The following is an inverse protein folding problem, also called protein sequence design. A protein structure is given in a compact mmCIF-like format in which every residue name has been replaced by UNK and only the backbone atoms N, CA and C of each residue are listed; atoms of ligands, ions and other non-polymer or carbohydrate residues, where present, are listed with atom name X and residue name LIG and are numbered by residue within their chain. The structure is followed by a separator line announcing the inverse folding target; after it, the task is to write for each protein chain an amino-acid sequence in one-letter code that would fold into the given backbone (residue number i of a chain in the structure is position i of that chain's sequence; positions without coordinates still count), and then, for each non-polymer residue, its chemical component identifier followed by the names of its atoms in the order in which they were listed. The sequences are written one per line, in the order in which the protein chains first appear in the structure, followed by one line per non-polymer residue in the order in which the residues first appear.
data_IF_806732149070
#
_entry.id   IF_806732149070
#
_cell.length_a   1.000
_cell.length_b   1.000
_cell.length_c   1.000
_cell.angle_alpha   90.00
_cell.angle_beta   90.00
_cell.angle_gamma   90.00
#
_symmetry.space_group_name_H-M   'P 1'
#
loop_
_entity.id
_entity.type
_entity.pdbx_description
1 polymer ?
#
# COMPACT_ATOMS: atom_id res chain seq x y z
N UNK A 1 15.00 -21.42 1.13
CA UNK A 1 13.92 -20.22 1.63
C UNK A 1 13.42 -19.85 0.64
N UNK A 2 12.27 -19.54 0.20
CA UNK A 2 11.83 -19.28 -1.07
C UNK A 2 12.09 -17.67 -1.25
N UNK A 3 12.52 -16.86 -2.41
CA UNK A 3 13.55 -16.11 -2.31
C UNK A 3 11.80 -14.77 -2.15
N UNK A 4 10.72 -15.40 -2.85
CA UNK A 4 10.06 -14.14 -2.28
C UNK A 4 9.35 -14.04 -0.58
N UNK A 5 9.49 -15.36 0.24
CA UNK A 5 8.83 -15.24 1.46
C UNK A 5 10.27 -14.32 2.31
N UNK A 6 11.53 -14.53 1.67
CA UNK A 6 12.35 -13.51 2.06
C UNK A 6 12.11 -11.63 1.70
N UNK A 7 11.86 -11.98 0.52
CA UNK A 7 11.19 -10.20 0.22
C UNK A 7 10.47 -9.66 0.62
N UNK A 8 8.89 -10.40 0.82
CA UNK A 8 7.96 -10.15 1.73
C UNK A 8 8.08 -9.34 3.10
N UNK A 9 8.80 -10.17 3.52
CA UNK A 9 9.68 -10.28 5.23
C UNK A 9 10.12 -8.77 5.15
N UNK A 10 11.12 -8.55 4.27
CA UNK A 10 11.90 -7.29 4.21
C UNK A 10 10.96 -6.21 3.97
N UNK A 11 9.89 -6.60 2.97
CA UNK A 11 8.62 -5.32 2.44
C UNK A 11 8.23 -4.47 4.11
N UNK A 12 7.90 -5.30 4.40
CA UNK A 12 6.85 -5.11 5.63
C UNK A 12 7.57 -3.60 6.57
N UNK A 13 8.90 -4.06 7.37
CA UNK A 13 9.80 -2.91 8.24
C UNK A 13 10.15 -1.79 6.96
N UNK A 14 10.34 -1.76 5.11
CA UNK A 14 10.38 -1.07 4.67
C UNK A 14 9.02 0.25 4.55
N UNK A 15 7.41 -0.48 4.68
CA UNK A 15 6.58 0.10 4.88
C UNK A 15 6.59 1.21 5.96
N UNK A 16 6.62 0.41 7.15
CA UNK A 16 6.57 0.84 8.31
C UNK A 16 7.24 1.83 8.53
N UNK A 17 8.76 2.09 7.67
CA UNK A 17 9.67 3.22 7.82
C UNK A 17 9.33 4.30 7.26
N UNK A 18 8.10 4.02 6.55
CA UNK A 18 7.82 4.77 4.71
C UNK A 18 6.60 5.90 5.23
N UNK A 19 5.74 4.82 6.04
CA UNK A 19 4.99 5.57 6.58
C UNK A 19 5.32 6.57 7.96
N UNK A 20 6.34 6.67 8.26
CA UNK A 20 6.62 7.20 9.60
C UNK A 20 6.57 8.46 9.47
N UNK A 21 5.91 9.19 9.15
CA UNK A 21 5.70 10.80 8.83
C UNK A 21 4.38 11.75 9.43
N UNK A 22 4.44 12.66 10.10
CA UNK A 22 3.21 13.29 10.53
C UNK A 22 2.28 13.96 9.47
N UNK A 23 1.09 13.64 9.75
CA UNK A 23 -0.09 13.71 8.59
C UNK A 23 -1.28 14.90 9.33
N UNK A 24 -0.83 16.03 9.09
CA UNK A 24 -1.99 17.48 9.43
C UNK A 24 -3.29 17.46 8.41
N UNK A 25 -4.09 16.51 8.90
CA UNK A 25 -5.47 16.92 8.02
C UNK A 25 -5.80 18.18 8.50
N UNK A 26 -6.65 18.56 7.73
CA UNK A 26 -7.74 19.60 7.63
C UNK A 26 -9.16 19.54 7.82
N UNK A 27 -10.26 20.50 8.23
CA UNK A 27 -11.66 19.18 8.62
C UNK A 27 -12.13 18.49 7.20
N UNK A 28 -12.58 17.32 7.74
CA UNK A 28 -13.15 16.55 6.74
C UNK A 28 -13.29 15.04 7.40
N UNK A 29 -13.99 14.30 6.53
CA UNK A 29 -13.90 12.60 7.08
C UNK A 29 -12.36 12.12 6.97
N UNK A 30 -12.08 11.39 7.84
CA UNK A 30 -11.25 10.44 7.45
C UNK A 30 -11.21 9.47 6.96
N UNK A 31 -9.53 9.07 6.77
CA UNK A 31 -10.13 7.84 5.75
C UNK A 31 -10.33 6.80 6.42
N UNK A 32 -11.10 5.99 5.93
CA UNK A 32 -11.38 4.07 6.49
C UNK A 32 -10.21 3.80 6.66
N UNK A 33 -9.33 3.94 5.64
CA UNK A 33 -8.50 2.76 5.65
C UNK A 33 -7.27 3.37 6.22
N UNK A 34 -6.34 2.84 7.20
CA UNK A 34 -5.32 3.48 7.67
C UNK A 34 -3.99 3.48 6.49
N UNK A 35 -2.98 4.24 6.67
CA UNK A 35 -1.80 4.70 5.84
C UNK A 35 -1.24 2.84 5.00
N UNK A 36 -0.74 2.58 5.95
CA UNK A 36 -0.11 1.15 6.01
C UNK A 36 -0.89 0.29 5.15
N UNK A 37 -2.81 0.04 5.36
CA UNK A 37 -3.64 -0.81 4.31
C UNK A 37 -3.52 -0.50 3.19
N UNK A 38 -3.63 1.20 2.96
CA UNK A 38 -3.78 1.94 1.44
C UNK A 38 -2.79 1.48 0.88
N UNK A 39 -1.49 1.53 1.15
CA UNK A 39 0.52 0.95 0.43
C UNK A 39 0.02 -0.07 0.42
N UNK A 40 -0.26 -0.80 1.18
CA UNK A 40 -0.05 -2.81 0.57
C UNK A 40 -1.35 -2.92 -0.20
N UNK A 41 -2.92 -2.41 -0.40
CA UNK A 41 -3.75 -2.87 -1.31
C UNK A 41 -2.64 -2.47 -2.99
N UNK A 42 -2.12 -1.06 -2.93
CA UNK A 42 -1.53 -1.01 -4.43
C UNK A 42 -0.75 -1.82 -4.75
N UNK A 43 0.76 -2.00 -3.89
CA UNK A 43 1.74 -2.55 -3.62
C UNK A 43 1.55 -4.39 -4.31
N UNK A 44 -0.09 -4.81 -3.42
CA UNK A 44 -0.72 -5.95 -4.21
C UNK A 44 -1.01 -6.16 -5.37
N UNK A 45 -1.57 -4.69 -5.90
CA UNK A 45 -2.28 -5.03 -7.34
C UNK A 45 -1.29 -4.89 -8.38
N UNK A 46 0.15 -3.80 -8.01
CA UNK A 46 1.01 -4.34 -8.47
C UNK A 46 1.60 -5.45 -8.97
N UNK A 47 1.46 -5.80 -7.98
CA UNK A 47 2.30 -7.32 -7.50
C UNK A 47 1.24 -8.32 -8.72
N UNK A 48 -0.10 -8.82 -8.69
CA UNK A 48 -0.87 -8.72 -9.30
C UNK A 48 -1.04 -8.61 -10.63
N UNK A 49 -0.19 -7.64 -11.60
CA UNK A 49 -0.37 -7.20 -12.69
C UNK A 49 -1.72 -7.35 -13.61
N UNK A 50 -2.80 -6.79 -12.71
CA UNK A 50 -4.32 -6.98 -13.67
C UNK A 50 -4.92 -5.49 -13.34
N UNK A 51 -5.96 -5.31 -14.08
CA UNK A 51 -6.30 -4.45 -14.15
C UNK A 51 -7.35 -3.93 -12.83
N UNK A 52 -7.75 -2.73 -12.72
CA UNK A 52 -8.43 -2.82 -11.01
C UNK A 52 -9.59 -3.55 -10.87
N UNK A 53 -10.17 -3.18 -12.22
CA UNK A 53 -11.50 -4.08 -12.68
C UNK A 53 -11.28 -5.86 -12.05
N UNK A 54 -11.14 -6.34 -13.32
CA UNK A 54 -10.13 -7.59 -12.68
C UNK A 54 -9.75 -8.31 -11.27
N UNK A 55 -9.19 -6.98 -10.09
CA UNK A 55 -9.06 -7.12 -9.28
C UNK A 55 -9.85 -7.34 -7.96
N UNK A 56 -11.31 -7.17 -8.61
CA UNK A 56 -12.55 -7.04 -7.54
C UNK A 56 -12.81 -8.12 -7.11
N UNK A 57 -12.59 -8.98 -7.98
CA UNK A 57 -12.80 -10.85 -6.80
C UNK A 57 -11.80 -11.00 -5.93
N UNK A 58 -10.71 -10.46 -6.10
CA UNK A 58 -9.25 -10.72 -5.24
C UNK A 58 -9.45 -9.84 -3.94
N UNK A 59 -10.06 -8.83 -4.54
CA UNK A 59 -10.02 -7.63 -3.00
C UNK A 59 -11.13 -8.09 -2.42
N UNK A 60 -12.50 -8.92 -3.06
CA UNK A 60 -13.54 -9.26 -2.21
C UNK A 60 -13.26 -10.81 -1.14
N UNK A 61 -12.25 -11.35 -1.59
CA UNK A 61 -11.36 -12.69 -0.78
C UNK A 61 -10.36 -12.18 0.47
N UNK A 62 -9.90 -10.82 -0.03
CA UNK A 62 -9.22 -9.95 0.62
C UNK A 62 -9.50 -9.52 1.66
N UNK A 63 -10.87 -8.63 1.44
CA UNK A 63 -11.97 -8.15 2.58
C UNK A 63 -12.34 -9.06 3.41
N UNK A 64 -12.69 -10.17 2.50
CA UNK A 64 -13.07 -11.56 3.63
C UNK A 64 -11.87 -12.13 4.67
N UNK A 65 -10.65 -12.15 4.15
CA UNK A 65 -9.47 -12.28 5.10
C UNK A 65 -8.72 -11.45 5.56
N UNK A 66 -9.12 -10.28 5.30
CA UNK A 66 -8.92 -8.87 6.60
C UNK A 66 -10.01 -8.16 7.15
N UNK A 67 -11.31 -8.47 6.85
CA UNK A 67 -12.03 -7.60 7.27
C UNK A 67 -12.02 -6.19 7.25
N UNK A 68 -11.19 -6.14 6.35
CA UNK A 68 -11.13 -4.53 5.49
C UNK A 68 -12.18 -4.49 4.01
N UNK A 69 -12.98 -3.01 4.34
CA UNK A 69 -14.14 -3.22 3.28
C UNK A 69 -13.08 -2.51 1.58
N UNK A 70 -12.65 -3.45 0.80
CA UNK A 70 -11.51 -2.83 0.08
C UNK A 70 -12.44 -2.94 -1.29
N UNK A 71 -12.78 -2.31 -2.26
CA UNK A 71 -13.36 -2.36 -3.46
C UNK A 71 -12.35 -1.81 -4.58
N UNK A 72 -12.56 -2.32 -5.67
CA UNK A 72 -11.66 -1.65 -7.13
C UNK A 72 -12.23 -0.51 -7.28
N UNK A 73 -12.91 0.27 -7.01
CA UNK A 73 -12.67 1.65 -6.75
C UNK A 73 -12.31 2.46 -5.52
N UNK A 74 -12.04 1.86 -4.47
CA UNK A 74 -10.66 1.86 -3.30
C UNK A 74 -9.48 2.05 -4.17
N UNK A 75 -9.45 1.10 -4.86
CA UNK A 75 -7.96 1.48 -5.43
C UNK A 75 -7.60 2.19 -6.49
N UNK A 76 -9.14 2.42 -6.77
CA UNK A 76 -9.00 3.75 -8.27
C UNK A 76 -8.85 5.33 -7.47
N UNK A 77 -9.27 5.32 -6.49
CA UNK A 77 -9.22 6.95 -5.81
C UNK A 77 -7.61 6.45 -4.76
N UNK A 78 -7.08 5.61 -4.25
CA UNK A 78 -5.55 5.67 -4.00
C UNK A 78 -4.29 6.09 -4.85
N UNK A 79 -4.85 5.97 -5.83
CA UNK A 79 -3.74 6.32 -6.92
C UNK A 79 -3.20 7.76 -6.94
N UNK A 80 -4.58 8.80 -6.52
CA UNK A 80 -4.73 10.17 -6.16
C UNK A 80 -4.98 10.77 -5.15
N UNK A 81 -4.39 9.54 -3.64
CA UNK A 81 -4.51 9.70 -2.70
C UNK A 81 -2.53 10.35 -2.47
N UNK A 82 -2.63 11.66 -1.76
CA UNK A 82 -1.08 12.50 -1.75
C UNK A 82 -0.02 11.55 -0.05
N UNK A 83 -1.05 11.22 0.60
CA UNK A 83 -0.05 10.42 1.77
C UNK A 83 0.80 9.33 1.41
N UNK A 84 -0.50 8.10 0.50
CA UNK A 84 0.11 7.31 -0.30
C UNK A 84 1.13 7.69 -1.03
N UNK A 85 1.08 8.58 -1.99
CA UNK A 85 2.10 9.46 -2.96
C UNK A 85 3.69 9.35 -2.20
N UNK A 86 3.73 10.11 -0.94
CA UNK A 86 4.37 10.22 -0.21
C UNK A 86 4.83 8.93 0.12
N UNK A 87 4.68 7.79 0.63
CA UNK A 87 4.60 6.79 0.99
C UNK A 87 5.62 5.85 -0.36
N UNK A 88 4.98 6.43 -0.76
CA UNK A 88 5.82 5.45 -1.95
C UNK A 88 7.28 6.25 -2.38
N UNK A 89 7.16 7.73 -2.12
CA UNK A 89 8.71 8.50 -2.54
C UNK A 89 9.52 7.83 -1.05
N UNK A 90 8.67 7.71 -0.04
CA UNK A 90 9.57 8.10 0.81
C UNK A 90 10.23 5.86 1.08
N UNK A 91 9.37 4.85 0.61
CA UNK A 91 9.97 3.76 0.26
C UNK A 91 11.00 3.52 -0.61
N UNK A 92 10.83 3.93 -2.11
CA UNK A 92 11.75 4.52 -3.35
C UNK A 92 13.86 4.74 -2.70
N UNK A 93 13.17 6.05 -2.07
CA UNK A 93 14.57 6.54 -1.53
C UNK A 93 14.96 5.92 -0.39
N UNK A 94 14.47 5.18 0.77
CA UNK A 94 14.64 4.27 1.46
C UNK A 94 15.67 2.94 1.35
N UNK A 95 14.33 2.50 -0.44
CA UNK A 95 15.32 1.54 -1.31
C UNK A 95 16.63 2.29 -1.66
N UNK A 96 17.25 3.42 -2.36
CA UNK A 96 18.44 3.62 -2.83
C UNK A 96 19.47 4.23 -1.59
N UNK A 97 19.08 4.54 -0.81
CA UNK A 97 19.76 4.05 0.35
C UNK A 97 20.26 2.55 1.35
N UNK A 98 19.58 2.00 1.09
CA UNK A 98 19.99 0.51 1.10
C UNK A 98 20.73 -0.36 0.44
N UNK A 99 20.82 0.31 -0.94
CA UNK A 99 21.38 -0.34 -1.90
C UNK A 99 22.75 0.67 -2.24
N UNK A 100 23.43 1.53 -1.45
CA UNK A 100 23.95 2.57 -1.78
C UNK A 100 24.33 3.38 -3.20
N UNK A 101 23.16 3.50 -3.30
CA UNK A 101 22.76 4.99 -3.91
C UNK A 101 22.84 6.06 -3.75
#
# INVERSE_FOLDING_TARGET
MNRIKGAIKNLEPLIDEAINFEIHRGQGRKPELELKQRVIILLLKELFGKSNRMMASMLAVFSLLSGIDASYKTVERLYSDPEVEIAFRNMHVLILKKKGA
#
